data_IF_938833795269
#
_entry.id   IF_938833795269
#
_cell.length_a   1.000
_cell.length_b   1.000
_cell.length_c   1.000
_cell.angle_alpha   90.00
_cell.angle_beta   90.00
_cell.angle_gamma   90.00
#
_symmetry.space_group_name_H-M   'P 1'
#
loop_
_entity.id
_entity.type
_entity.pdbx_description
1 polymer ?
#
# COMPACT_ATOMS: atom_id res chain seq x y z
N UNK A 1 5.04 -2.88 -14.50
CA UNK A 1 5.83 -1.74 -13.62
C UNK A 1 4.96 -2.45 -12.21
N UNK A 2 5.68 -1.59 -10.84
CA UNK A 2 5.09 -2.13 -10.12
C UNK A 2 3.55 -0.96 -9.94
N UNK A 3 2.91 -1.92 -9.27
CA UNK A 3 1.81 -1.41 -8.70
C UNK A 3 1.54 -1.38 -7.33
N UNK A 4 0.68 0.14 -7.21
CA UNK A 4 0.42 0.79 -5.79
C UNK A 4 -0.70 0.92 -5.66
N UNK A 5 -1.27 0.69 -4.25
CA UNK A 5 -2.72 0.57 -4.04
C UNK A 5 -2.85 2.36 -3.27
N UNK A 6 -3.80 3.34 -3.62
CA UNK A 6 -4.43 4.26 -2.74
C UNK A 6 -5.55 4.40 -2.19
N UNK A 7 -5.88 4.41 -1.31
CA UNK A 7 -6.96 4.65 -0.30
C UNK A 7 -7.09 6.05 -0.07
N UNK A 8 -8.52 6.64 0.13
CA UNK A 8 -8.94 7.47 0.11
C UNK A 8 -9.48 7.21 1.76
N UNK A 9 -9.15 8.54 2.96
CA UNK A 9 -9.61 7.72 4.14
C UNK A 9 -10.87 8.47 5.15
N UNK A 10 -11.19 9.16 3.64
CA UNK A 10 -12.83 9.90 4.29
C UNK A 10 -13.96 8.28 3.26
N UNK A 11 -13.87 8.09 2.56
CA UNK A 11 -14.51 7.31 1.91
C UNK A 11 -14.16 6.16 1.70
N UNK A 12 -13.02 5.77 2.06
CA UNK A 12 -12.21 4.37 2.11
C UNK A 12 -12.46 3.79 1.07
N UNK A 13 -12.70 4.23 -0.26
CA UNK A 13 -12.00 3.80 -2.32
C UNK A 13 -10.75 3.58 -2.08
N UNK A 14 -10.57 2.66 -2.94
CA UNK A 14 -9.40 2.22 -3.33
C UNK A 14 -8.74 1.77 -4.78
N UNK A 15 -8.01 2.34 -4.91
CA UNK A 15 -7.42 2.64 -6.69
C UNK A 15 -6.15 1.46 -6.36
N UNK A 16 -5.78 0.92 -7.68
CA UNK A 16 -4.74 0.25 -8.00
C UNK A 16 -4.51 0.82 -9.37
N UNK A 17 -2.68 1.22 -9.17
CA UNK A 17 -2.38 2.21 -9.86
C UNK A 17 -0.96 1.35 -10.13
N UNK A 18 -0.30 1.63 -11.74
CA UNK A 18 0.74 1.27 -11.63
C UNK A 18 1.46 2.70 -12.26
N UNK A 19 2.70 2.46 -11.48
CA UNK A 19 4.28 3.95 -12.32
C UNK A 19 5.25 2.93 -11.85
N UNK A 20 5.77 4.24 -12.59
CA UNK A 20 7.64 3.74 -12.29
C UNK A 20 7.96 4.06 -10.45
N UNK A 21 9.03 3.52 -10.40
CA UNK A 21 9.30 3.96 -8.75
C UNK A 21 9.91 5.78 -8.83
N UNK A 22 10.79 6.40 -9.98
CA UNK A 22 10.98 7.30 -9.77
C UNK A 22 9.62 8.36 -9.94
N UNK A 23 8.48 8.10 -10.10
CA UNK A 23 7.32 8.91 -10.23
C UNK A 23 6.98 9.77 -9.06
N UNK A 24 6.46 10.78 -9.13
CA UNK A 24 5.73 11.26 -7.72
C UNK A 24 4.58 11.42 -8.21
N UNK A 25 3.74 10.73 -7.89
CA UNK A 25 2.35 10.46 -8.70
C UNK A 25 1.54 11.18 -7.16
N UNK A 26 0.66 11.75 -6.76
CA UNK A 26 -0.29 12.57 -6.22
C UNK A 26 -1.86 12.18 -7.12
N UNK A 27 -2.71 10.88 -6.43
CA UNK A 27 -3.76 10.65 -6.35
C UNK A 27 -5.15 11.46 -5.70
N UNK A 28 -6.17 11.85 -6.43
CA UNK A 28 -7.39 12.63 -6.02
C UNK A 28 -8.53 11.98 -5.59
N UNK A 29 -9.43 11.84 -4.72
CA UNK A 29 -10.54 11.33 -4.96
C UNK A 29 -11.34 11.49 -5.48
N UNK A 30 -12.26 11.31 -6.16
CA UNK A 30 -13.07 11.71 -7.18
C UNK A 30 -14.26 12.09 -5.96
N UNK A 31 -14.57 11.48 -5.28
CA UNK A 31 -15.77 11.92 -4.46
C UNK A 31 -15.58 12.53 -3.07
N UNK A 32 -14.11 12.86 -2.53
CA UNK A 32 -14.00 13.43 -1.54
C UNK A 32 -13.27 14.98 -2.14
N UNK A 33 -12.62 14.85 -2.82
CA UNK A 33 -11.78 15.85 -3.17
C UNK A 33 -10.71 16.21 -2.59
N UNK A 34 -9.93 14.97 -2.03
CA UNK A 34 -8.67 14.94 -1.04
C UNK A 34 -7.65 14.09 -1.80
N UNK A 35 -6.57 14.30 -1.55
CA UNK A 35 -5.82 13.54 -2.09
C UNK A 35 -5.45 12.34 -0.74
N UNK A 36 -5.20 11.38 -1.75
CA UNK A 36 -5.46 9.39 -1.33
C UNK A 36 -3.59 9.03 -1.06
N UNK A 37 -3.68 8.39 0.42
CA UNK A 37 -2.64 8.34 0.76
C UNK A 37 -2.32 6.93 0.36
N UNK A 38 -1.31 6.38 -0.05
CA UNK A 38 -0.17 5.57 -0.50
C UNK A 38 -0.49 4.21 0.43
N UNK A 39 -0.80 3.32 0.14
CA UNK A 39 -1.19 1.79 0.81
C UNK A 39 -0.10 0.96 0.60
N UNK A 40 0.70 0.64 1.53
CA UNK A 40 1.48 -0.23 1.60
C UNK A 40 1.00 -1.20 2.00
N UNK A 41 1.15 -2.52 1.30
CA UNK A 41 0.84 -3.90 1.44
C UNK A 41 2.30 -4.28 2.70
N UNK A 42 1.69 -4.92 3.60
CA UNK A 42 2.36 -5.68 4.69
C UNK A 42 3.14 -7.09 3.78
N UNK A 43 4.29 -6.93 3.39
CA UNK A 43 4.85 -8.00 2.75
C UNK A 43 4.70 -9.19 3.98
N UNK A 44 4.19 -10.62 3.39
CA UNK A 44 4.12 -11.94 4.16
C UNK A 44 5.33 -11.96 4.51
N UNK A 45 5.59 -11.66 6.06
CA UNK A 45 6.49 -12.36 6.62
C UNK A 45 6.85 -13.73 7.24
N UNK A 46 7.57 -14.46 6.66
CA UNK A 46 7.38 -15.81 7.07
C UNK A 46 8.61 -16.09 7.70
N UNK A 47 8.53 -16.31 9.35
CA UNK A 47 9.55 -16.54 10.38
C UNK A 47 9.80 -17.84 9.95
N UNK A 48 11.36 -18.27 9.33
CA UNK A 48 11.47 -19.68 9.67
C UNK A 48 12.62 -19.86 10.56
N UNK A 49 12.01 -20.60 12.19
CA UNK A 49 12.86 -20.81 13.33
C UNK A 49 12.17 -22.14 13.94
N UNK A 50 13.08 -22.72 14.24
CA UNK A 50 12.11 -24.34 15.30
C UNK A 50 11.61 -23.62 16.42
N UNK A 51 11.66 -22.85 16.74
CA UNK A 51 11.19 -22.01 18.40
C UNK A 51 12.84 -21.85 18.42
N UNK A 52 12.95 -20.44 19.40
CA UNK A 52 14.02 -20.45 20.49
C UNK A 52 13.43 -21.37 21.45
N UNK A 53 14.73 -22.19 22.19
CA UNK A 53 14.40 -22.96 23.56
C UNK A 53 14.36 -24.29 23.82
N UNK A 54 14.96 -25.19 22.88
CA UNK A 54 15.10 -25.96 22.67
C UNK A 54 16.31 -26.58 23.31
N UNK A 55 16.65 -26.49 25.04
CA UNK A 55 17.68 -27.13 25.31
C UNK A 55 17.31 -26.66 27.15
#
# INVERSE_FOLDING_TARGET
MPVYTFKCERCSVEIEQEFSIYTNATFWCEVCKEPMVKQFAAPAIHFKGTGWGKD
#
